data_IF_284983680195
#
_entry.id   IF_284983680195
#
_cell.length_a   1.000
_cell.length_b   1.000
_cell.length_c   1.000
_cell.angle_alpha   90.00
_cell.angle_beta   90.00
_cell.angle_gamma   90.00
#
_symmetry.space_group_name_H-M   'P 1'
#
loop_
_entity.id
_entity.type
_entity.pdbx_description
1 polymer ?
#
# COMPACT_ATOMS: atom_id res chain seq x y z
N UNK A 1 14.01 -6.74 -13.38
CA UNK A 1 12.97 -6.90 -13.55
C UNK A 1 12.50 -6.68 -12.43
N UNK A 2 11.83 -5.74 -11.73
CA UNK A 2 11.01 -5.60 -10.98
C UNK A 2 10.31 -6.37 -10.26
N UNK A 3 10.22 -6.47 -8.97
CA UNK A 3 9.18 -7.13 -8.75
C UNK A 3 8.31 -6.54 -7.44
N UNK A 4 7.00 -6.00 -7.64
CA UNK A 4 6.33 -5.18 -7.59
C UNK A 4 4.98 -5.75 -6.66
N UNK A 5 5.11 -5.86 -5.29
CA UNK A 5 3.78 -6.10 -4.06
C UNK A 5 2.82 -5.02 -4.45
N UNK A 6 1.47 -4.92 -4.49
CA UNK A 6 0.54 -4.00 -4.13
C UNK A 6 -0.54 -4.39 -3.14
N UNK A 7 -0.61 -3.57 -1.69
CA UNK A 7 -1.52 -4.10 -0.69
C UNK A 7 -2.39 -2.93 -0.64
N UNK A 8 -4.05 -3.65 -0.56
CA UNK A 8 -4.73 -2.61 -0.26
C UNK A 8 -5.58 -2.36 -1.55
N UNK A 9 -6.84 -1.99 -1.11
CA UNK A 9 -8.21 -1.64 -1.74
C UNK A 9 -8.07 -1.73 -3.39
N UNK A 10 -8.61 -2.45 -4.18
CA UNK A 10 -8.42 -2.55 -5.60
C UNK A 10 -7.23 -3.32 -6.22
N UNK A 11 -6.43 -3.92 -5.37
CA UNK A 11 -5.51 -4.33 -5.81
C UNK A 11 -5.57 -5.45 -7.13
N UNK A 12 -6.52 -5.58 -7.74
CA UNK A 12 -6.59 -6.76 -8.28
C UNK A 12 -6.39 -5.78 -9.93
N UNK A 13 -6.94 -3.97 -9.56
CA UNK A 13 -6.89 -3.18 -10.99
C UNK A 13 -5.75 -2.85 -10.51
N UNK A 14 -4.79 -2.33 -9.91
CA UNK A 14 -3.80 -2.36 -9.68
C UNK A 14 -3.01 -3.32 -10.45
N UNK A 15 -2.52 -4.25 -10.16
CA UNK A 15 -2.10 -5.71 -10.32
C UNK A 15 -2.19 -5.65 -12.08
N UNK A 16 -3.20 -5.74 -12.40
CA UNK A 16 -3.50 -5.85 -13.85
C UNK A 16 -3.04 -4.54 -14.45
N UNK A 17 -3.12 -3.57 -14.32
CA UNK A 17 -2.15 -2.57 -14.61
C UNK A 17 -0.54 -2.70 -14.86
N UNK A 18 -0.16 -3.72 -14.02
CA UNK A 18 1.70 -4.00 -13.41
C UNK A 18 1.72 -4.48 -14.14
N UNK A 19 0.93 -5.46 -14.50
CA UNK A 19 1.15 -7.02 -15.05
C UNK A 19 1.74 -6.39 -16.84
N UNK A 20 1.00 -5.35 -17.15
CA UNK A 20 0.87 -4.79 -18.42
C UNK A 20 2.50 -4.09 -18.88
N UNK A 21 3.10 -3.42 -17.30
CA UNK A 21 4.14 -2.73 -17.63
C UNK A 21 5.78 -3.58 -17.86
N UNK A 22 6.49 -3.21 -19.10
CA UNK A 22 7.85 -3.53 -19.43
C UNK A 22 8.91 -3.97 -18.19
N UNK A 23 9.27 -4.72 -17.84
CA UNK A 23 10.39 -5.21 -17.03
C UNK A 23 9.47 -5.32 -15.61
N UNK A 24 8.33 -5.66 -15.38
CA UNK A 24 7.54 -5.52 -14.20
C UNK A 24 7.10 -7.03 -13.91
N UNK A 25 7.25 -7.76 -12.44
CA UNK A 25 6.48 -8.62 -12.28
C UNK A 25 5.56 -8.01 -11.03
N UNK A 26 4.41 -8.21 -11.01
CA UNK A 26 3.15 -7.99 -10.34
C UNK A 26 2.37 -8.80 -8.94
N UNK A 27 2.23 -8.60 -8.11
CA UNK A 27 1.78 -9.35 -6.56
C UNK A 27 0.72 -8.52 -6.36
N UNK A 28 -0.42 -8.85 -5.59
CA UNK A 28 -1.28 -8.43 -4.57
C UNK A 28 -1.78 -8.75 -3.58
N UNK A 29 -1.88 -7.85 -2.93
CA UNK A 29 -2.77 -8.38 -1.14
C UNK A 29 -3.54 -7.85 -1.36
N UNK A 30 -4.86 -8.22 -0.96
CA UNK A 30 -6.42 -7.87 -1.02
C UNK A 30 -6.33 -7.92 0.82
N UNK A 31 -7.08 -6.97 1.41
CA UNK A 31 -7.22 -7.21 2.62
C UNK A 31 -8.72 -7.07 3.19
N UNK A 32 -8.97 -7.28 1.96
CA UNK A 32 -10.94 -7.15 2.27
C UNK A 32 -11.39 -8.81 1.51
N UNK A 33 -12.63 -8.34 1.83
CA UNK A 33 -13.42 -10.24 0.73
C UNK A 33 -13.29 -9.27 -0.88
N UNK A 34 -13.73 -10.62 -1.65
CA UNK A 34 -13.49 -10.23 -3.21
C UNK A 34 -14.83 -11.18 -3.33
N UNK A 35 -16.08 -11.63 -2.87
CA UNK A 35 -16.67 -12.26 -2.86
C UNK A 35 -17.69 -11.69 -4.19
N UNK A 36 -18.16 -10.36 -4.35
CA UNK A 36 -18.61 -9.55 -5.21
C UNK A 36 -17.63 -8.95 -6.64
N UNK A 37 -16.45 -9.39 -6.01
CA UNK A 37 -15.42 -9.45 -7.40
C UNK A 37 -16.06 -9.85 -8.52
N UNK A 38 -15.73 -8.64 -9.95
CA UNK A 38 -15.49 -9.54 -11.25
C UNK A 38 -15.01 -10.53 -11.66
N UNK A 39 -15.00 -10.85 -12.93
CA UNK A 39 -14.12 -11.76 -13.15
C UNK A 39 -12.71 -12.00 -13.23
N UNK A 40 -12.17 -11.00 -14.00
CA UNK A 40 -10.74 -10.72 -13.99
C UNK A 40 -10.27 -11.03 -12.63
N UNK A 41 -10.54 -10.02 -11.59
CA UNK A 41 -9.70 -10.30 -9.93
C UNK A 41 -9.85 -11.72 -9.78
N UNK A 42 -11.49 -12.19 -9.46
CA UNK A 42 -11.49 -13.76 -9.11
C UNK A 42 -10.33 -14.39 -10.47
N UNK A 43 -10.18 -14.66 -11.19
CA UNK A 43 -9.18 -15.08 -12.41
C UNK A 43 -7.44 -14.78 -11.77
N UNK A 44 -7.18 -13.64 -11.23
CA UNK A 44 -5.88 -13.51 -10.34
C UNK A 44 -5.49 -14.00 -8.95
N UNK A 45 -6.58 -14.01 -8.27
CA UNK A 45 -6.71 -14.54 -7.22
C UNK A 45 -6.66 -16.21 -6.88
N UNK A 46 -7.54 -16.87 -7.88
CA UNK A 46 -7.10 -18.16 -8.51
C UNK A 46 -6.06 -18.73 -8.68
N UNK A 47 -5.42 -17.55 -9.36
CA UNK A 47 -3.74 -18.03 -10.06
C UNK A 47 -2.50 -17.49 -8.70
N UNK A 48 -3.19 -17.18 -7.51
CA UNK A 48 -2.24 -17.16 -6.39
C UNK A 48 -1.32 -15.43 -6.93
N UNK A 49 -1.81 -14.80 -7.43
CA UNK A 49 -0.95 -13.61 -7.82
C UNK A 49 -1.51 -12.87 -7.63
N UNK A 50 -2.98 -12.64 -6.84
CA UNK A 50 -3.52 -11.71 -5.51
C UNK A 50 -4.13 -12.19 -4.21
N UNK A 51 -3.50 -12.32 -3.35
CA UNK A 51 -4.05 -13.18 -2.43
C UNK A 51 -5.15 -12.30 -1.51
N UNK A 52 -5.85 -12.75 -0.98
CA UNK A 52 -6.98 -12.24 0.11
C UNK A 52 -6.64 -12.69 1.14
N UNK A 53 -5.83 -11.58 1.93
CA UNK A 53 -5.20 -11.57 3.23
C UNK A 53 -5.35 -10.62 4.17
N UNK A 54 -5.90 -10.84 5.57
CA UNK A 54 -6.02 -9.81 6.74
C UNK A 54 -4.59 -9.11 6.70
N UNK A 55 -4.54 -7.91 6.88
CA UNK A 55 -3.12 -7.23 6.79
C UNK A 55 -3.03 -7.15 8.47
N UNK A 56 -3.57 -7.05 9.18
CA UNK A 56 -3.10 -7.24 10.66
C UNK A 56 -2.33 -7.72 11.23
N UNK A 57 -2.05 -9.51 10.56
CA UNK A 57 -1.43 -10.56 10.18
C UNK A 57 -0.17 -10.47 9.60
N UNK A 58 0.65 -11.08 9.52
CA UNK A 58 2.28 -11.09 9.48
C UNK A 58 1.52 -11.88 7.57
N UNK A 59 2.22 -10.93 6.25
CA UNK A 59 2.33 -11.34 4.87
C UNK A 59 2.70 -12.89 4.70
N UNK A 60 2.15 -13.95 4.28
CA UNK A 60 2.54 -14.80 3.77
C UNK A 60 3.42 -14.71 2.69
N UNK A 61 4.93 -13.89 2.60
CA UNK A 61 6.17 -14.08 1.80
C UNK A 61 7.44 -13.59 3.03
N UNK A 62 8.64 -14.65 2.15
CA UNK A 62 9.59 -14.01 2.84
C UNK A 62 10.13 -12.90 2.86
N UNK A 63 10.99 -12.62 3.63
CA UNK A 63 11.67 -11.20 4.18
C UNK A 63 12.24 -10.58 2.52
N UNK A 64 12.51 -9.35 2.52
CA UNK A 64 13.03 -8.91 0.85
C UNK A 64 12.55 -9.73 -0.54
N UNK A 65 11.03 -10.30 -0.63
CA UNK A 65 10.63 -11.00 -1.65
C UNK A 65 10.19 -10.09 -2.63
N UNK A 66 9.90 -8.52 -2.61
CA UNK A 66 9.97 -7.33 -3.36
C UNK A 66 10.94 -6.84 -3.58
N UNK A 67 10.95 -6.12 -4.68
CA UNK A 67 11.96 -4.82 -5.02
C UNK A 67 11.06 -3.53 -4.04
N UNK A 68 9.72 -3.32 -4.35
CA UNK A 68 9.27 -2.05 -3.59
C UNK A 68 7.59 -2.85 -3.72
N UNK A 69 7.27 -2.40 -2.36
CA UNK A 69 5.87 -2.43 -1.86
C UNK A 69 4.91 -1.04 -1.58
N UNK A 70 4.36 -1.41 -2.47
CA UNK A 70 3.19 0.19 -2.82
C UNK A 70 2.00 -0.18 -2.00
N UNK A 71 1.69 0.96 -1.01
CA UNK A 71 0.14 0.25 0.09
C UNK A 71 -0.44 1.59 -0.39
N UNK A 72 -1.67 1.26 -0.45
CA UNK A 72 -2.68 2.33 -1.12
C UNK A 72 -3.88 1.89 0.08
N UNK A 73 -4.13 3.46 0.40
CA UNK A 73 -5.48 3.74 1.54
C UNK A 73 -5.96 2.61 2.44
N UNK A 74 -4.94 1.52 3.08
CA UNK A 74 -4.85 0.12 3.63
C UNK A 74 -4.81 0.58 5.56
N UNK A 75 -3.72 1.47 5.64
CA UNK A 75 -3.21 1.92 6.33
C UNK A 75 -3.73 2.60 7.70
N UNK A 76 -4.99 3.38 7.20
CA UNK A 76 -6.16 4.88 7.16
C UNK A 76 -6.93 3.55 7.93
N UNK A 77 -6.94 2.51 8.16
CA UNK A 77 -7.94 1.56 8.62
C UNK A 77 -7.28 0.65 9.29
N UNK A 78 -6.18 1.11 9.89
CA UNK A 78 -5.91 0.15 11.16
C UNK A 78 -5.37 1.19 12.20
N UNK A 79 -5.72 0.44 13.81
CA UNK A 79 -5.64 1.10 14.70
C UNK A 79 -3.54 0.71 14.86
N UNK A 80 -3.54 2.17 15.98
CA UNK A 80 -2.45 2.26 15.71
C UNK A 80 -1.34 0.90 16.87
N UNK A 81 -2.12 0.23 17.40
CA UNK A 81 -1.73 -1.26 17.72
C UNK A 81 -1.19 -2.50 16.43
N UNK A 82 -1.96 -1.98 15.84
CA UNK A 82 -2.06 -2.82 13.95
C UNK A 82 -1.08 -2.40 13.05
N UNK A 83 -1.18 -0.94 12.88
CA UNK A 83 0.30 -0.61 12.82
C UNK A 83 1.51 -0.61 12.92
N UNK A 84 1.63 -0.99 13.83
CA UNK A 84 2.99 -1.59 14.88
C UNK A 84 3.17 -2.87 14.29
N UNK A 85 2.36 -3.57 13.49
CA UNK A 85 2.80 -4.66 13.50
C UNK A 85 2.76 -4.44 11.92
N UNK A 86 1.61 -4.18 11.08
CA UNK A 86 1.72 -4.29 9.80
C UNK A 86 2.27 -3.69 9.25
N UNK A 87 3.43 -2.48 9.24
CA UNK A 87 4.15 -1.49 8.84
C UNK A 87 5.48 -2.07 9.17
N UNK A 88 5.98 -2.81 9.86
CA UNK A 88 7.63 -3.82 10.19
C UNK A 88 7.41 -4.22 9.22
N UNK A 89 6.09 -5.62 9.04
CA UNK A 89 5.45 -6.41 8.21
C UNK A 89 5.73 -6.19 6.77
N UNK A 90 5.37 -5.27 6.50
CA UNK A 90 5.54 -4.36 4.81
C UNK A 90 6.91 -4.01 4.62
N UNK A 91 7.64 -3.56 5.12
CA UNK A 91 9.27 -3.22 5.34
C UNK A 91 9.96 -4.53 5.22
N UNK A 92 9.65 -5.42 5.89
CA UNK A 92 10.60 -6.94 6.04
C UNK A 92 10.47 -7.21 4.41
N UNK A 93 9.46 -7.52 3.89
CA UNK A 93 9.18 -8.12 2.68
C UNK A 93 10.01 -7.01 1.25
N UNK A 94 10.01 -5.97 1.78
CA UNK A 94 10.43 -4.67 0.49
C UNK A 94 12.34 -5.26 1.27
N UNK A 95 12.77 -4.63 -0.43
CA UNK A 95 14.00 -4.66 -0.56
C UNK A 95 14.56 -3.25 -1.05
N UNK A 96 14.06 -2.93 -1.70
CA UNK A 96 14.13 -1.30 -2.25
C UNK A 96 13.61 -0.18 -1.30
N UNK A 97 12.29 -0.04 -1.21
CA UNK A 97 11.41 0.58 0.02
C UNK A 97 9.96 0.33 -0.24
N UNK A 98 9.34 0.88 0.39
CA UNK A 98 8.21 1.06 0.32
C UNK A 98 7.35 2.52 0.71
N UNK A 99 6.54 2.38 -0.45
CA UNK A 99 5.47 3.88 -0.81
C UNK A 99 3.98 3.57 -0.27
N UNK A 100 3.52 4.55 0.58
CA UNK A 100 2.73 4.60 1.72
C UNK A 100 1.88 5.44 1.18
N UNK A 101 0.71 5.36 0.56
CA UNK A 101 -0.73 6.58 -0.03
C UNK A 101 -1.69 6.13 1.22
N UNK A 102 -1.94 7.12 1.55
CA UNK A 102 -2.76 7.87 2.49
C UNK A 102 -3.72 9.13 2.60
N UNK A 103 -4.84 9.08 3.24
CA UNK A 103 -5.82 9.93 2.99
C UNK A 103 -5.51 11.44 3.95
N UNK A 104 -6.11 12.09 2.83
CA UNK A 104 -5.93 13.69 3.88
C UNK A 104 -6.82 13.81 5.52
N UNK A 105 -6.42 14.52 6.20
CA UNK A 105 -7.52 14.74 7.19
C UNK A 105 -7.86 15.92 6.68
N UNK A 106 -9.46 16.07 5.91
CA UNK A 106 -10.01 17.30 5.94
C UNK A 106 -11.09 17.46 4.14
N UNK A 107 -10.07 16.47 2.93
CA UNK A 107 -10.31 15.93 1.50
C UNK A 107 -11.16 14.82 1.91
N UNK A 108 -11.58 13.99 2.69
CA UNK A 108 -12.25 12.67 2.41
C UNK A 108 -13.27 13.18 3.88
N UNK A 109 -14.53 13.00 4.10
CA UNK A 109 -15.03 12.51 4.95
C UNK A 109 -15.63 10.91 4.76
N UNK A 110 -15.47 10.22 6.05
CA UNK A 110 -15.90 8.74 5.43
C UNK A 110 -16.97 8.31 5.42
N UNK A 111 -17.36 7.79 4.10
CA UNK A 111 -18.55 7.74 3.57
C UNK A 111 -19.13 6.19 4.46
N UNK A 112 -20.49 6.33 4.30
CA UNK A 112 -21.25 5.35 5.21
C UNK A 112 -20.81 3.87 4.52
N UNK A 113 -20.51 4.07 3.01
CA UNK A 113 -20.62 2.64 2.17
C UNK A 113 -19.46 2.15 2.38
N UNK A 114 -18.09 2.88 3.27
CA UNK A 114 -16.60 2.75 3.53
C UNK A 114 -16.59 1.92 4.50
N UNK A 115 -17.44 2.14 5.73
CA UNK A 115 -18.01 1.80 6.75
C UNK A 115 -18.29 0.66 6.79
N UNK A 116 -18.99 0.34 5.99
CA UNK A 116 -19.70 -0.90 5.53
C UNK A 116 -19.03 -2.16 4.87
N UNK A 117 -18.04 -1.89 3.87
CA UNK A 117 -16.90 -2.33 3.61
C UNK A 117 -16.21 -2.81 4.19
N UNK A 118 -15.56 -1.92 5.04
CA UNK A 118 -13.81 -2.23 5.69
C UNK A 118 -14.30 -2.16 7.44
N UNK A 119 -15.07 -2.14 7.73
CA UNK A 119 -15.80 -2.58 9.12
C UNK A 119 -15.90 -1.34 9.94
N UNK A 120 -15.67 -0.43 9.94
CA UNK A 120 -14.98 0.82 10.63
C UNK A 120 -14.70 2.39 9.61
N UNK A 121 -14.57 3.12 10.10
CA UNK A 121 -14.18 4.25 9.28
C UNK A 121 -12.69 4.45 9.50
N UNK A 122 -12.55 5.31 8.16
CA UNK A 122 -10.82 5.20 8.17
C UNK A 122 -10.55 6.64 9.16
N UNK A 123 -9.18 5.72 9.65
CA UNK A 123 -8.62 7.08 10.79
C UNK A 123 -7.86 8.07 9.80
N UNK A 124 -7.83 8.93 9.16
CA UNK A 124 -7.23 10.08 8.24
C UNK A 124 -6.22 10.61 9.37
N UNK A 125 -5.06 10.17 9.01
CA UNK A 125 -3.27 11.22 9.94
C UNK A 125 -3.02 12.09 9.48
N UNK A 126 -2.30 13.40 9.74
CA UNK A 126 -1.89 14.28 8.99
C UNK A 126 -0.28 13.72 8.52
N UNK A 127 0.17 14.42 7.75
CA UNK A 127 1.46 14.31 7.48
C UNK A 127 2.63 14.44 8.55
N UNK A 128 2.69 15.40 9.56
CA UNK A 128 3.30 15.46 10.70
C UNK A 128 3.08 14.07 11.40
N UNK A 129 1.74 13.54 11.21
CA UNK A 129 1.52 12.65 12.64
C UNK A 129 2.45 11.21 11.66
N UNK A 130 2.06 11.20 10.41
CA UNK A 130 2.75 9.67 9.66
C UNK A 130 4.28 10.07 10.02
N UNK A 131 4.68 10.99 9.73
CA UNK A 131 6.23 11.45 10.00
C UNK A 131 7.23 11.15 11.33
N UNK A 132 6.14 11.67 12.02
CA UNK A 132 6.53 11.17 13.82
C UNK A 132 6.25 9.93 14.26
N UNK A 133 5.25 8.97 13.73
CA UNK A 133 4.98 7.39 13.57
C UNK A 133 5.97 6.55 12.84
N UNK A 134 6.69 7.08 11.62
CA UNK A 134 7.65 6.37 11.37
C UNK A 134 8.88 7.08 11.60
N UNK A 135 9.33 7.63 12.53
CA UNK A 135 10.48 7.42 13.08
C UNK A 135 10.28 6.79 14.42
N UNK A 136 9.65 6.86 15.15
CA UNK A 136 9.09 5.91 15.96
C UNK A 136 9.39 4.26 16.30
N UNK A 137 9.18 3.73 14.87
CA UNK A 137 9.35 2.70 14.72
C UNK A 137 10.26 2.15 13.65
N UNK A 138 11.73 3.03 13.33
CA UNK A 138 12.57 3.00 12.94
C UNK A 138 12.51 3.11 10.91
N UNK A 139 11.59 3.62 10.51
CA UNK A 139 11.11 3.90 9.15
C UNK A 139 11.65 4.75 8.55
N UNK A 140 12.61 4.57 7.99
CA UNK A 140 13.22 6.45 7.28
C UNK A 140 12.57 6.63 6.30
N UNK A 141 12.27 7.78 5.71
CA UNK A 141 11.72 8.34 4.83
C UNK A 141 12.83 8.72 3.52
N UNK A 142 12.42 8.02 2.61
CA UNK A 142 13.63 7.92 0.99
C UNK A 142 13.42 9.85 0.56
N UNK A 143 13.88 10.32 1.00
CA UNK A 143 14.26 11.33 0.59
C UNK A 143 14.61 11.55 -1.40
N UNK A 144 15.57 10.55 -1.58
CA UNK A 144 15.92 10.10 -3.07
C UNK A 144 14.72 10.41 -3.91
N UNK A 145 13.98 9.07 -3.41
CA UNK A 145 12.96 8.21 -3.92
C UNK A 145 11.70 9.30 -3.87
N UNK A 146 11.71 10.55 -3.05
CA UNK A 146 10.45 11.22 -2.67
C UNK A 146 10.54 12.32 -3.79
N UNK A 147 11.84 12.52 -4.22
CA UNK A 147 12.82 13.63 -4.92
C UNK A 147 12.70 13.16 -6.65
N UNK A 148 12.79 11.99 -6.84
CA UNK A 148 12.64 11.90 -8.43
C UNK A 148 11.02 11.41 -8.77
N UNK A 149 10.17 11.08 -7.93
CA UNK A 149 8.96 10.91 -7.50
C UNK A 149 8.36 12.45 -7.89
N UNK A 150 8.36 13.59 -7.27
CA UNK A 150 7.88 14.35 -7.19
C UNK A 150 8.44 15.18 -8.97
N UNK A 151 9.61 14.48 -9.33
CA UNK A 151 10.09 14.83 -10.55
C UNK A 151 9.07 14.62 -11.81
N UNK A 152 8.99 12.89 -11.52
CA UNK A 152 7.93 12.36 -12.56
C UNK A 152 6.85 12.74 -12.39
N UNK A 153 6.29 12.94 -10.83
CA UNK A 153 4.54 13.53 -11.14
C UNK A 153 4.60 15.12 -12.06
N UNK A 154 5.51 15.94 -11.54
CA UNK A 154 5.45 17.05 -12.30
C UNK A 154 5.50 16.76 -13.73
N UNK A 155 5.91 15.89 -14.53
CA UNK A 155 6.70 15.69 -15.92
C UNK A 155 5.57 15.23 -16.02
N UNK A 156 4.49 14.34 -15.43
CA UNK A 156 2.97 13.83 -16.06
C UNK A 156 1.79 14.38 -15.85
N UNK A 157 2.05 15.92 -14.99
CA UNK A 157 1.04 16.76 -14.58
C UNK A 157 -0.03 15.86 -13.78
N UNK A 158 0.73 15.04 -12.78
CA UNK A 158 0.23 13.75 -11.58
C UNK A 158 -0.13 14.93 -10.33
N UNK A 159 -1.33 15.03 -9.93
CA UNK A 159 -1.82 15.68 -8.67
C UNK A 159 -1.89 14.59 -7.97
N UNK A 160 -1.77 14.48 -6.88
CA UNK A 160 -2.12 13.07 -5.97
C UNK A 160 -3.17 13.97 -4.85
N UNK A 161 -4.09 13.38 -5.05
CA UNK A 161 -5.10 13.10 -3.67
C UNK A 161 -4.60 12.75 -2.74
N UNK A 162 -3.79 11.76 -2.21
CA UNK A 162 -3.09 11.47 -1.01
C UNK A 162 -1.85 11.44 -1.05
N UNK A 163 -1.53 11.39 0.70
CA UNK A 163 -0.31 11.94 1.25
C UNK A 163 0.97 10.59 0.96
N UNK A 164 1.61 10.64 0.48
CA UNK A 164 2.82 9.90 -0.34
C UNK A 164 4.22 9.98 0.56
N UNK A 165 4.36 8.97 0.60
CA UNK A 165 5.23 8.95 1.50
C UNK A 165 6.37 7.64 0.95
N UNK A 166 7.50 7.69 0.89
CA UNK A 166 8.28 6.80 0.42
C UNK A 166 9.05 6.30 1.83
N UNK A 167 9.73 5.32 1.81
CA UNK A 167 10.20 4.67 3.19
C UNK A 167 11.17 3.72 2.75
N UNK A 168 12.27 4.25 3.06
CA UNK A 168 13.20 3.05 3.26
C UNK A 168 12.69 1.52 3.86
N UNK A 169 13.55 0.08 3.11
CA UNK A 169 13.43 -0.84 3.99
C UNK A 169 14.08 -1.19 4.83
N UNK A 170 13.82 -2.14 6.02
CA UNK A 170 14.54 -2.32 6.62
C UNK A 170 15.84 -2.83 6.30
N UNK A 171 17.11 -2.59 6.54
CA UNK A 171 18.50 -3.12 6.17
C UNK A 171 19.00 -4.26 6.80
#
# INVERSE_FOLDING_TARGET
>A
MHKVLHVGPDTCAVVSTLLSEEETEAWGVEPYDVEDAGRSCKALVRKDIVRVVDIKYPLPYRPKSFSIVLVSDALDYLSDKYLNKTLPDLARVSVDGLVVFTGYPRKQRAKAAEVSKFGKAAKLRSTSWWSKYFGQISLEENEDAAKKFKLAATKMSYVSNCQVFHLKSFN
#
